data_IF_181512957017
#
_entry.id   IF_181512957017
#
_cell.length_a   1.000
_cell.length_b   1.000
_cell.length_c   1.000
_cell.angle_alpha   90.00
_cell.angle_beta   90.00
_cell.angle_gamma   90.00
#
_symmetry.space_group_name_H-M   'P 1'
#
loop_
_entity.id
_entity.type
_entity.pdbx_description
1 polymer ?
#
# COMPACT_ATOMS: atom_id res chain seq x y z
N UNK A 1 -22.20 10.63 -13.33
CA UNK A 1 -22.30 9.18 -13.56
C UNK A 1 -22.53 9.14 -12.05
N UNK A 2 -23.55 8.32 -11.97
CA UNK A 2 -24.03 7.66 -10.85
C UNK A 2 -23.29 6.54 -10.34
N UNK A 3 -23.24 6.02 -8.94
CA UNK A 3 -22.44 5.06 -8.69
C UNK A 3 -22.48 3.11 -9.52
N UNK A 4 -23.72 3.37 -9.93
CA UNK A 4 -24.41 2.18 -10.45
C UNK A 4 -23.22 2.32 -11.88
N UNK A 5 -23.68 3.59 -12.87
CA UNK A 5 -22.82 3.42 -14.26
C UNK A 5 -21.55 3.86 -13.80
N UNK A 6 -20.99 3.64 -12.82
CA UNK A 6 -19.30 3.62 -12.85
C UNK A 6 -18.99 2.02 -12.41
N UNK A 7 -20.05 1.39 -11.38
CA UNK A 7 -19.68 0.45 -11.33
C UNK A 7 -20.17 -0.70 -13.18
N UNK A 8 -20.88 -0.27 -13.55
CA UNK A 8 -21.29 -0.66 -14.58
C UNK A 8 -19.95 -0.84 -15.51
N UNK A 9 -19.75 0.27 -15.99
CA UNK A 9 -18.34 0.53 -16.33
C UNK A 9 -17.03 -0.03 -16.43
N UNK A 10 -16.44 -0.38 -14.80
CA UNK A 10 -15.59 -1.42 -14.31
C UNK A 10 -15.49 -2.74 -14.44
N UNK A 11 -17.56 -3.20 -14.51
CA UNK A 11 -17.41 -4.31 -14.81
C UNK A 11 -17.30 -4.91 -16.17
N UNK A 12 -17.63 -3.68 -17.32
CA UNK A 12 -17.26 -3.86 -19.40
C UNK A 12 -16.10 -4.33 -19.16
N UNK A 13 -14.99 -3.57 -18.43
CA UNK A 13 -13.46 -3.79 -18.48
C UNK A 13 -13.11 -4.82 -18.06
N UNK A 14 -13.62 -5.07 -16.59
CA UNK A 14 -12.97 -6.16 -15.99
C UNK A 14 -13.23 -7.61 -17.18
N UNK A 15 -14.79 -7.46 -17.34
CA UNK A 15 -14.84 -9.02 -18.60
C UNK A 15 -13.38 -8.99 -19.49
N UNK A 16 -13.19 -8.16 -20.21
CA UNK A 16 -12.08 -8.44 -20.58
C UNK A 16 -10.70 -8.40 -20.38
N UNK A 17 -10.45 -8.62 -18.37
CA UNK A 17 -9.21 -8.26 -17.89
C UNK A 17 -9.08 -10.15 -17.68
N UNK A 18 -10.44 -10.85 -17.12
CA UNK A 18 -10.83 -12.33 -17.31
C UNK A 18 -10.39 -12.95 -18.31
N UNK A 19 -10.01 -12.69 -19.64
CA UNK A 19 -9.59 -13.63 -20.93
C UNK A 19 -8.01 -13.73 -20.67
N UNK A 20 -7.26 -12.78 -19.95
CA UNK A 20 -6.06 -12.84 -19.82
C UNK A 20 -5.14 -14.23 -19.66
N UNK A 21 -3.66 -14.33 -20.03
CA UNK A 21 -3.37 -15.66 -20.09
C UNK A 21 -3.03 -16.13 -18.52
N UNK A 22 -2.86 -15.07 -17.21
CA UNK A 22 -2.86 -15.23 -16.53
C UNK A 22 -3.69 -16.05 -15.61
N UNK A 23 -5.17 -16.13 -16.16
CA UNK A 23 -6.02 -16.77 -15.78
C UNK A 23 -6.21 -18.41 -16.05
N UNK A 24 -7.62 -19.56 -15.00
CA UNK A 24 -7.84 -20.46 -15.52
C UNK A 24 -9.35 -20.33 -16.86
N UNK A 25 -8.88 -20.62 -17.76
CA UNK A 25 -10.42 -20.78 -18.93
C UNK A 25 -10.92 -22.04 -19.00
N UNK A 26 -10.68 -23.18 -17.94
CA UNK A 26 -11.39 -24.33 -18.07
C UNK A 26 -12.93 -24.07 -18.08
N UNK A 27 -13.86 -24.61 -18.83
CA UNK A 27 -14.58 -24.96 -19.09
C UNK A 27 -15.49 -26.15 -18.66
N UNK A 28 -14.35 -26.70 -17.97
CA UNK A 28 -15.15 -27.98 -17.45
C UNK A 28 -15.75 -27.38 -16.01
N UNK A 29 -16.91 -28.71 -16.13
CA UNK A 29 -17.62 -28.88 -14.90
C UNK A 29 -16.79 -28.65 -13.27
N UNK A 30 -17.17 -28.03 -12.32
CA UNK A 30 -16.28 -27.82 -11.14
C UNK A 30 -16.69 -28.78 -10.09
N UNK A 31 -17.67 -29.56 -10.14
CA UNK A 31 -18.54 -29.98 -9.03
C UNK A 31 -17.70 -30.88 -8.28
N UNK A 32 -16.83 -31.91 -8.70
CA UNK A 32 -16.24 -32.51 -8.08
C UNK A 32 -15.06 -31.55 -7.06
N UNK A 33 -14.30 -29.96 -7.68
CA UNK A 33 -13.95 -29.29 -6.76
C UNK A 33 -15.05 -28.93 -6.10
N UNK A 34 -15.73 -28.67 -5.93
CA UNK A 34 -16.78 -27.94 -5.10
C UNK A 34 -17.02 -28.75 -3.95
N UNK A 35 -17.45 -30.01 -4.41
CA UNK A 35 -17.66 -31.32 -3.25
C UNK A 35 -16.39 -30.96 -2.65
N UNK A 36 -15.17 -31.72 -2.94
CA UNK A 36 -14.36 -31.51 -2.51
C UNK A 36 -14.20 -30.41 -0.87
N UNK A 37 -14.65 -29.44 -1.61
CA UNK A 37 -14.10 -28.62 -0.65
C UNK A 37 -15.45 -28.09 0.40
N UNK A 38 -16.45 -29.03 -0.30
CA UNK A 38 -17.95 -28.79 1.04
C UNK A 38 -17.46 -29.67 2.27
N UNK A 39 -16.64 -30.69 1.69
CA UNK A 39 -16.26 -31.93 2.83
C UNK A 39 -15.02 -31.01 3.64
N UNK A 40 -14.39 -30.21 3.49
CA UNK A 40 -13.36 -29.60 3.92
C UNK A 40 -13.32 -28.42 5.19
N UNK A 41 -13.02 -28.42 6.15
CA UNK A 41 -13.22 -27.27 6.70
C UNK A 41 -12.19 -25.68 6.23
N UNK A 42 -12.43 -24.72 6.31
CA UNK A 42 -11.96 -23.86 5.30
C UNK A 42 -11.42 -22.87 6.29
N UNK A 43 -10.28 -22.62 6.67
CA UNK A 43 -9.15 -21.10 7.64
C UNK A 43 -9.67 -19.82 6.58
N UNK A 44 -10.94 -19.27 7.58
CA UNK A 44 -10.59 -17.95 6.59
C UNK A 44 -9.76 -17.12 7.67
N UNK A 45 -8.49 -16.27 6.92
CA UNK A 45 -8.20 -15.82 8.12
C UNK A 45 -7.08 -14.39 7.45
N UNK A 46 -7.11 -13.44 8.25
CA UNK A 46 -6.02 -11.94 8.07
C UNK A 46 -4.68 -11.89 9.15
N UNK A 47 -4.09 -11.17 8.66
CA UNK A 47 -2.76 -10.89 9.40
C UNK A 47 -2.66 -9.56 9.40
N UNK A 48 -2.51 -8.24 10.42
CA UNK A 48 -1.97 -7.28 10.54
C UNK A 48 -1.38 -7.24 11.71
N UNK A 49 0.03 -6.19 12.04
CA UNK A 49 0.51 -5.58 12.91
C UNK A 49 0.23 -4.48 13.29
N UNK A 50 0.71 -3.94 15.02
CA UNK A 50 0.35 -2.96 15.71
C UNK A 50 -0.89 -2.73 15.90
N UNK A 51 -1.74 -1.22 14.98
CA UNK A 51 -2.56 -0.53 15.41
C UNK A 51 -2.78 -0.19 13.58
N UNK A 52 -1.91 -1.00 12.84
CA UNK A 52 -2.21 -0.58 11.65
C UNK A 52 -3.82 -1.05 10.55
N UNK A 53 -4.15 -2.01 11.38
CA UNK A 53 -6.03 -2.03 11.29
C UNK A 53 -6.65 -2.51 12.17
N UNK A 54 -7.94 -2.21 12.62
CA UNK A 54 -8.96 -2.71 13.11
C UNK A 54 -9.63 -4.13 12.95
N UNK A 55 -9.68 -4.94 13.66
CA UNK A 55 -9.90 -6.50 13.27
C UNK A 55 -11.80 -5.93 13.40
N UNK A 56 -13.00 -6.66 12.33
CA UNK A 56 -13.94 -6.62 11.97
C UNK A 56 -14.44 -8.03 12.55
N UNK A 57 -15.42 -7.78 12.73
CA UNK A 57 -16.76 -8.94 13.36
C UNK A 57 -17.20 -9.33 12.09
N UNK A 58 -17.23 -10.48 11.40
CA UNK A 58 -18.08 -10.83 10.06
C UNK A 58 -19.93 -10.99 10.76
N UNK A 59 -20.31 -10.62 9.51
CA UNK A 59 -21.91 -9.81 9.92
C UNK A 59 -22.56 -11.00 9.51
N UNK A 60 -21.93 -12.84 8.96
CA UNK A 60 -22.19 -13.79 7.97
C UNK A 60 -20.79 -14.44 9.06
N UNK A 61 -21.55 -15.90 9.20
CA UNK A 61 -20.08 -16.94 10.12
C UNK A 61 -20.99 -18.20 8.91
N UNK A 62 -20.08 -18.61 8.14
CA UNK A 62 -20.01 -20.07 7.31
C UNK A 62 -19.87 -20.88 8.24
N UNK A 63 -20.56 -22.11 7.98
CA UNK A 63 -20.77 -23.30 8.86
C UNK A 63 -19.42 -24.15 8.39
N UNK A 64 -19.03 -24.91 8.89
CA UNK A 64 -17.59 -25.59 8.47
C UNK A 64 -16.34 -24.38 8.04
N UNK A 65 -16.61 -23.59 8.76
CA UNK A 65 -15.05 -22.37 8.92
C UNK A 65 -14.73 -22.06 10.14
N UNK A 66 -13.23 -21.84 10.58
CA UNK A 66 -12.55 -21.29 11.26
C UNK A 66 -11.74 -19.92 11.17
N UNK A 67 -12.28 -18.92 11.78
CA UNK A 67 -11.69 -17.61 11.47
C UNK A 67 -10.38 -17.13 12.51
N UNK A 68 -9.98 -16.92 11.49
CA UNK A 68 -8.43 -16.99 12.60
C UNK A 68 -7.94 -15.38 12.02
N UNK A 69 -7.47 -14.53 13.07
CA UNK A 69 -6.11 -13.58 13.09
C UNK A 69 -4.89 -13.58 13.66
N UNK A 70 -3.93 -13.64 12.74
CA UNK A 70 -2.18 -13.41 13.05
C UNK A 70 -2.00 -12.12 13.54
N UNK A 71 -1.74 -11.80 14.70
CA UNK A 71 -1.17 -10.43 15.06
C UNK A 71 -0.22 -10.07 16.13
N UNK A 72 0.79 -8.89 15.98
CA UNK A 72 1.50 -8.85 17.40
C UNK A 72 0.77 -8.26 18.49
N UNK A 73 -0.60 -7.42 18.32
CA UNK A 73 -0.86 -7.18 19.66
C UNK A 73 -2.22 -8.04 20.65
N UNK A 74 -1.32 -7.87 21.56
CA UNK A 74 -1.69 -9.37 22.74
C UNK A 74 -3.28 -8.56 23.45
N UNK A 75 -3.75 -7.43 23.23
CA UNK A 75 -4.70 -7.08 23.17
C UNK A 75 -5.72 -7.10 22.67
N UNK A 76 -5.46 -8.13 21.49
CA UNK A 76 -6.85 -8.09 20.32
C UNK A 76 -7.70 -9.03 21.28
N UNK A 77 -8.78 -8.48 21.45
CA UNK A 77 -9.89 -10.04 21.12
C UNK A 77 -11.27 -9.78 20.16
N UNK A 78 -11.77 -11.03 19.93
CA UNK A 78 -12.90 -11.13 19.25
C UNK A 78 -13.68 -12.12 19.79
N UNK A 79 -14.80 -11.76 19.10
CA UNK A 79 -16.18 -13.09 19.39
C UNK A 79 -15.80 -14.29 18.64
N UNK A 80 -15.82 -14.18 17.50
CA UNK A 80 -15.28 -14.66 16.06
C UNK A 80 -14.25 -15.19 16.32
N UNK A 81 -13.35 -14.18 15.64
CA UNK A 81 -11.78 -14.69 15.55
C UNK A 81 -10.93 -15.51 16.25
N UNK A 82 -10.09 -16.02 16.10
CA UNK A 82 -9.10 -17.02 16.79
C UNK A 82 -8.21 -16.36 16.89
N UNK A 83 -7.62 -15.87 17.88
CA UNK A 83 -6.04 -14.17 17.54
C UNK A 83 -5.31 -15.37 18.05
N UNK A 84 -4.12 -14.96 17.20
CA UNK A 84 -2.97 -15.78 17.40
C UNK A 84 -2.18 -15.03 17.52
N UNK A 85 -0.96 -14.69 18.14
CA UNK A 85 0.17 -14.37 18.32
C UNK A 85 0.80 -14.58 17.05
N UNK A 86 1.65 -13.78 16.45
CA UNK A 86 2.83 -13.71 15.43
C UNK A 86 4.40 -13.88 16.21
N UNK A 87 4.92 -14.84 15.91
CA UNK A 87 6.24 -14.90 15.68
C UNK A 87 7.41 -13.77 15.76
N UNK A 88 8.31 -13.58 16.71
CA UNK A 88 9.08 -12.33 16.56
C UNK A 88 9.74 -12.82 15.43
N UNK A 89 10.20 -11.53 14.54
CA UNK A 89 11.10 -11.51 13.63
C UNK A 89 11.91 -10.65 13.37
N UNK A 90 12.88 -10.30 12.30
CA UNK A 90 13.61 -9.53 12.17
C UNK A 90 12.96 -8.68 10.46
N UNK A 91 11.57 -9.33 10.37
CA UNK A 91 11.24 -8.76 9.10
C UNK A 91 10.19 -7.10 9.70
N UNK A 92 10.59 -6.18 8.58
CA UNK A 92 9.50 -4.97 8.69
C UNK A 92 7.88 -5.44 8.96
N UNK A 93 7.27 -4.32 9.46
CA UNK A 93 5.82 -4.88 10.57
C UNK A 93 5.28 -5.37 8.92
N UNK A 94 5.54 -4.58 7.24
CA UNK A 94 4.73 -5.22 6.27
C UNK A 94 4.62 -6.71 6.52
N UNK A 95 5.93 -7.28 6.02
CA UNK A 95 6.40 -8.26 5.82
C UNK A 95 5.88 -9.57 6.36
N UNK A 96 6.64 -8.92 8.11
CA UNK A 96 5.63 -9.49 8.61
C UNK A 96 4.42 -10.51 8.99
N UNK A 97 3.25 -9.26 8.36
CA UNK A 97 1.91 -9.63 8.51
C UNK A 97 1.72 -10.52 7.02
N UNK A 98 2.52 -9.90 5.47
CA UNK A 98 2.24 -10.31 4.50
C UNK A 98 3.41 -12.41 4.63
N UNK A 99 4.05 -12.77 5.38
CA UNK A 99 4.64 -13.34 5.54
C UNK A 99 3.34 -14.65 5.85
N UNK A 100 2.09 -14.51 6.81
CA UNK A 100 1.60 -14.83 6.69
C UNK A 100 -0.11 -15.50 5.79
N UNK A 101 0.08 -14.37 4.85
CA UNK A 101 -0.76 -14.06 3.75
C UNK A 101 0.09 -15.15 2.61
N UNK A 102 1.46 -15.14 2.30
CA UNK A 102 2.14 -15.50 1.38
C UNK A 102 2.49 -17.51 1.79
N UNK A 103 2.42 -17.38 2.95
CA UNK A 103 3.14 -18.48 3.38
C UNK A 103 1.97 -19.18 4.09
N UNK A 104 0.66 -19.71 3.94
CA UNK A 104 -0.31 -20.44 4.84
C UNK A 104 0.20 -21.93 4.79
N UNK A 105 0.48 -22.66 4.18
CA UNK A 105 1.28 -23.53 4.37
C UNK A 105 2.03 -23.96 5.34
N UNK A 106 2.85 -23.01 5.97
CA UNK A 106 3.59 -23.36 7.26
C UNK A 106 2.98 -22.71 8.60
N UNK A 107 1.57 -21.82 8.19
CA UNK A 107 0.64 -21.85 9.35
C UNK A 107 -0.85 -22.47 9.69
N UNK A 108 -0.94 -22.97 8.55
CA UNK A 108 -2.39 -23.25 8.58
C UNK A 108 -2.36 -25.06 7.97
N UNK A 109 -1.21 -25.48 8.57
CA UNK A 109 -0.92 -27.02 8.18
C UNK A 109 -2.47 -28.03 8.36
N UNK A 110 -3.11 -27.61 9.55
CA UNK A 110 -4.13 -28.30 9.58
C UNK A 110 -5.84 -28.20 8.71
N UNK A 111 -5.26 -27.47 7.89
CA UNK A 111 -6.34 -26.73 6.63
C UNK A 111 -5.79 -27.11 5.80
N UNK A 112 -6.74 -27.76 4.75
CA UNK A 112 -6.87 -28.17 3.53
C UNK A 112 -6.84 -26.49 2.54
N UNK A 113 -7.93 -26.04 3.32
CA UNK A 113 -8.35 -24.93 2.37
C UNK A 113 -7.98 -23.80 3.47
N UNK A 114 -7.43 -22.71 2.79
CA UNK A 114 -7.73 -21.27 3.60
C UNK A 114 -8.64 -20.11 1.95
N UNK A 115 -8.57 -18.88 3.20
CA UNK A 115 -9.11 -17.79 2.13
C UNK A 115 -8.81 -16.75 2.99
N UNK A 116 -7.50 -15.98 2.55
CA UNK A 116 -7.45 -14.81 3.04
C UNK A 116 -7.73 -13.64 2.81
N UNK A 117 -8.57 -12.72 3.52
CA UNK A 117 -8.89 -11.59 3.39
C UNK A 117 -8.22 -10.27 4.04
N UNK A 118 -8.07 -9.39 3.53
CA UNK A 118 -6.84 -8.52 3.86
C UNK A 118 -7.51 -7.58 5.04
N UNK A 119 -7.22 -7.36 6.10
CA UNK A 119 -8.00 -6.65 7.23
C UNK A 119 -8.66 -5.25 7.30
N UNK A 120 -9.05 -4.82 6.23
CA UNK A 120 -9.64 -3.67 5.87
C UNK A 120 -11.18 -3.66 5.21
N UNK A 121 -11.18 -5.54 4.93
CA UNK A 121 -12.69 -5.36 4.70
C UNK A 121 -13.41 -6.13 5.98
N UNK A 122 -14.69 -6.09 5.73
CA UNK A 122 -15.30 -6.79 6.73
C UNK A 122 -16.44 -7.71 5.98
N UNK A 123 -16.78 -8.88 6.57
CA UNK A 123 -17.07 -9.92 5.83
C UNK A 123 -18.85 -9.82 5.64
N UNK A 124 -19.81 -9.80 5.07
CA UNK A 124 -20.73 -9.25 5.09
C UNK A 124 -21.91 -10.77 4.43
N UNK A 125 -20.99 -11.48 3.37
CA UNK A 125 -21.79 -12.62 3.32
C UNK A 125 -21.48 -14.25 3.02
N UNK A 126 -21.66 -14.93 2.90
CA UNK A 126 -21.04 -16.42 2.70
C UNK A 126 -19.55 -16.55 1.69
N UNK A 127 -18.48 -16.66 1.96
CA UNK A 127 -16.95 -16.89 1.61
C UNK A 127 -17.08 -18.47 1.05
N UNK A 128 -18.02 -19.14 2.03
CA UNK A 128 -18.15 -20.53 0.75
C UNK A 128 -19.20 -20.50 -0.58
N UNK A 129 -20.00 -19.64 -0.50
CA UNK A 129 -20.65 -19.31 -1.70
C UNK A 129 -19.91 -18.69 -2.79
N UNK A 130 -19.42 -17.28 -2.46
CA UNK A 130 -18.23 -16.90 -3.29
C UNK A 130 -17.04 -17.47 -3.85
N UNK A 131 -16.91 -19.06 -2.94
CA UNK A 131 -16.02 -19.61 -3.69
C UNK A 131 -16.68 -20.93 -4.91
N UNK A 132 -17.95 -21.35 -4.28
CA UNK A 132 -18.67 -22.35 -5.18
C UNK A 132 -18.72 -21.75 -6.53
N UNK A 133 -19.43 -20.62 -6.34
CA UNK A 133 -20.15 -19.64 -7.83
C UNK A 133 -18.27 -18.96 -8.59
N UNK A 134 -17.73 -19.34 -8.33
CA UNK A 134 -16.19 -18.70 -8.84
C UNK A 134 -14.95 -19.58 -9.37
N UNK A 135 -14.77 -20.67 -8.10
CA UNK A 135 -13.73 -21.91 -8.62
C UNK A 135 -14.22 -22.60 -9.89
N UNK A 136 -13.03 -22.79 -10.56
CA UNK A 136 -12.92 -23.82 -11.66
C UNK A 136 -12.16 -24.47 -11.27
N UNK A 137 -12.87 -25.68 -12.23
CA UNK A 137 -12.53 -27.57 -12.38
C UNK A 137 -11.22 -27.43 -11.85
N UNK A 138 -10.60 -28.36 -10.88
CA UNK A 138 -9.16 -28.73 -11.43
C UNK A 138 -8.35 -27.33 -10.41
N UNK A 139 -8.92 -26.13 -10.54
CA UNK A 139 -8.10 -24.94 -9.78
C UNK A 139 -7.65 -24.95 -8.52
N UNK A 140 -6.32 -25.12 -7.92
CA UNK A 140 -6.22 -25.10 -6.71
C UNK A 140 -6.34 -23.79 -6.01
N UNK A 141 -6.36 -22.60 -7.14
CA UNK A 141 -6.61 -21.27 -6.35
C UNK A 141 -7.84 -20.22 -7.43
N UNK A 142 -8.20 -19.65 -6.20
CA UNK A 142 -9.37 -18.05 -6.81
C UNK A 142 -8.69 -16.67 -6.19
N UNK A 143 -8.87 -16.04 -7.14
CA UNK A 143 -8.47 -14.73 -7.07
C UNK A 143 -9.60 -13.72 -7.88
N UNK A 144 -9.24 -11.97 -7.24
CA UNK A 144 -10.42 -11.51 -7.57
C UNK A 144 -9.56 -10.66 -9.22
N UNK A 145 -10.63 -10.64 -10.00
CA UNK A 145 -9.72 -9.77 -11.25
C UNK A 145 -9.33 -8.13 -10.67
N UNK A 146 -8.61 -7.91 -11.61
CA UNK A 146 -8.47 -6.35 -11.41
C UNK A 146 -9.04 -5.52 -12.43
N UNK A 147 -9.80 -4.70 -11.78
CA UNK A 147 -10.83 -4.41 -12.68
C UNK A 147 -10.37 -2.81 -13.51
N UNK A 148 -8.96 -2.35 -12.93
CA UNK A 148 -8.79 -1.13 -13.61
C UNK A 148 -7.07 -1.68 -14.34
N UNK A 149 -6.86 -2.49 -14.27
CA UNK A 149 -5.14 -2.75 -15.33
C UNK A 149 -5.13 -4.46 -15.30
N UNK A 150 -4.92 -4.77 -16.20
CA UNK A 150 -4.34 -6.18 -16.59
C UNK A 150 -2.91 -6.19 -17.19
N UNK A 151 -2.21 -5.18 -16.98
CA UNK A 151 -0.93 -5.45 -17.10
C UNK A 151 0.06 -5.15 -15.77
N UNK A 152 1.00 -5.39 -15.23
CA UNK A 152 2.52 -5.29 -14.14
C UNK A 152 2.91 -4.34 -14.34
N UNK A 153 2.99 -3.59 -16.03
CA UNK A 153 4.02 -2.49 -15.88
C UNK A 153 3.35 -1.44 -15.88
N UNK A 154 1.29 -1.40 -16.13
CA UNK A 154 0.53 -0.21 -15.81
C UNK A 154 0.38 -0.30 -14.21
N UNK A 155 0.61 -1.28 -13.18
CA UNK A 155 0.42 -1.09 -12.08
C UNK A 155 1.58 -0.55 -11.38
N UNK A 156 2.62 -0.93 -12.06
CA UNK A 156 3.88 0.32 -11.58
C UNK A 156 3.60 1.62 -11.62
N UNK A 157 3.22 1.99 -12.90
CA UNK A 157 2.54 3.27 -12.95
C UNK A 157 2.06 4.18 -12.45
N UNK A 158 0.94 3.26 -11.77
CA UNK A 158 -0.21 3.56 -10.92
C UNK A 158 0.62 3.67 -9.39
N UNK A 159 1.42 2.47 -9.16
CA UNK A 159 2.08 2.63 -7.22
C UNK A 159 2.95 3.92 -7.34
N UNK A 160 3.52 3.60 -8.56
CA UNK A 160 5.45 4.27 -8.27
C UNK A 160 4.82 5.99 -7.28
N UNK A 161 3.70 6.40 -7.58
CA UNK A 161 3.20 7.35 -6.98
C UNK A 161 2.80 7.80 -5.21
N UNK A 162 3.04 6.09 -4.97
CA UNK A 162 2.31 5.90 -3.60
C UNK A 162 3.85 5.84 -2.53
N UNK A 163 3.51 6.74 -1.60
CA UNK A 163 4.95 6.81 -0.83
C UNK A 163 5.59 5.91 -0.29
N UNK A 164 4.52 4.78 0.41
CA UNK A 164 5.06 3.87 0.80
C UNK A 164 5.72 2.67 0.25
N UNK A 165 6.26 3.09 -1.41
CA UNK A 165 6.70 1.89 -1.82
C UNK A 165 8.10 2.78 -2.27
N UNK A 166 9.49 2.30 -2.29
CA UNK A 166 10.51 2.88 -2.87
C UNK A 166 10.44 2.65 -4.26
N UNK A 167 10.12 3.49 -4.72
CA UNK A 167 10.26 3.56 -6.58
C UNK A 167 11.38 2.90 -7.26
N UNK A 168 12.40 3.43 -6.74
CA UNK A 168 13.92 2.79 -7.61
C UNK A 168 13.46 1.58 -7.17
N UNK A 169 13.13 1.00 -6.31
CA UNK A 169 13.50 -0.90 -5.97
C UNK A 169 12.03 -1.43 -6.39
N UNK A 170 10.93 -0.93 -7.23
CA UNK A 170 9.90 -1.14 -8.22
C UNK A 170 9.94 -1.30 -9.59
N UNK A 171 10.91 0.03 -9.87
CA UNK A 171 11.66 -0.20 -11.01
C UNK A 171 12.51 -1.31 -11.95
N UNK A 172 13.34 -1.03 -11.08
CA UNK A 172 14.26 -2.27 -10.55
C UNK A 172 13.84 -3.83 -11.07
N UNK A 173 12.57 -3.70 -10.21
CA UNK A 173 11.72 -5.17 -10.39
C UNK A 173 11.23 -5.06 -11.47
N UNK A 174 10.64 -4.34 -12.14
CA UNK A 174 9.86 -4.24 -13.26
C UNK A 174 10.62 -4.18 -14.36
N UNK A 175 11.70 -3.80 -14.47
CA UNK A 175 13.04 -3.93 -15.16
C UNK A 175 13.74 -5.24 -15.39
N UNK A 176 13.62 -5.75 -14.55
CA UNK A 176 13.90 -7.35 -14.14
C UNK A 176 13.19 -8.27 -14.80
N UNK A 177 11.41 -8.24 -14.77
CA UNK A 177 10.07 -9.15 -15.03
C UNK A 177 10.37 -8.85 -17.01
N UNK A 178 10.81 -7.46 -17.21
CA UNK A 178 11.17 -7.99 -19.03
C UNK A 178 12.37 -8.32 -19.42
N UNK A 179 13.10 -7.90 -18.38
CA UNK A 179 15.12 -8.63 -18.80
C UNK A 179 14.29 -10.13 -18.91
N UNK A 180 13.38 -10.81 -18.32
CA UNK A 180 13.39 -12.09 -18.28
C UNK A 180 12.16 -12.44 -19.48
N UNK A 181 11.65 -11.71 -20.38
CA UNK A 181 10.56 -11.84 -21.23
C UNK A 181 8.97 -11.65 -21.17
N UNK A 182 8.95 -11.33 -19.45
CA UNK A 182 7.54 -11.33 -18.85
C UNK A 182 6.75 -10.62 -20.23
N UNK A 183 5.40 -11.23 -20.55
CA UNK A 183 4.50 -10.21 -21.48
C UNK A 183 3.81 -8.86 -20.96
N UNK A 184 3.51 -8.00 -21.73
CA UNK A 184 3.00 -7.29 -21.16
C UNK A 184 1.20 -7.91 -21.34
N UNK A 185 0.51 -7.52 -20.64
CA UNK A 185 -1.01 -7.68 -20.51
C UNK A 185 -1.07 -8.94 -20.08
N UNK A 186 -0.22 -9.77 -19.34
CA UNK A 186 -0.43 -11.26 -19.13
C UNK A 186 -1.59 -11.17 -18.14
N UNK A 187 -2.15 -10.29 -17.54
CA UNK A 187 -3.59 -10.70 -16.28
C UNK A 187 -2.53 -9.50 -15.18
N UNK A 188 -4.04 -9.51 -14.14
CA UNK A 188 -3.89 -8.95 -12.90
C UNK A 188 -4.67 -8.93 -12.04
N UNK A 189 -4.47 -9.65 -11.26
CA UNK A 189 -5.39 -10.15 -9.96
C UNK A 189 -5.67 -9.08 -8.82
N UNK A 190 -6.43 -9.23 -7.75
CA UNK A 190 -6.24 -8.08 -6.79
C UNK A 190 -6.20 -9.32 -5.68
N UNK A 191 -5.01 -8.91 -5.16
CA UNK A 191 -4.70 -9.66 -4.19
C UNK A 191 -5.11 -9.62 -2.32
N UNK A 192 -6.15 -9.07 -2.14
CA UNK A 192 -6.36 -8.88 -0.96
C UNK A 192 -7.45 -9.71 -0.40
N UNK A 193 -8.35 -10.82 -1.59
CA UNK A 193 -8.85 -11.56 -1.14
C UNK A 193 -8.51 -13.07 -2.00
N UNK A 194 -7.83 -14.32 -1.69
CA UNK A 194 -7.72 -15.07 -1.94
C UNK A 194 -7.91 -16.67 -1.18
N UNK A 195 -8.55 -17.23 -1.85
CA UNK A 195 -9.01 -18.72 -1.61
C UNK A 195 -7.81 -19.56 -2.22
N UNK A 196 -6.89 -20.03 -1.80
CA UNK A 196 -6.25 -21.50 -1.86
C UNK A 196 -6.13 -23.04 -1.01
N UNK A 197 -6.19 -24.00 -1.85
CA UNK A 197 -5.86 -25.27 -1.64
C UNK A 197 -4.01 -25.23 -1.07
N UNK A 198 -3.40 -24.57 -0.07
CA UNK A 198 -2.74 -23.94 -0.15
C UNK A 198 -1.08 -25.00 0.48
N UNK A 199 -1.83 -26.27 0.30
CA UNK A 199 -0.58 -27.49 1.07
C UNK A 199 -0.55 -28.29 -0.38
N UNK A 200 -1.41 -27.84 -1.54
CA UNK A 200 -1.18 -28.35 -2.98
C UNK A 200 0.24 -27.67 -3.33
N UNK A 201 1.11 -28.74 -3.74
CA UNK A 201 2.63 -28.42 -4.06
C UNK A 201 2.89 -27.52 -5.19
N UNK A 202 2.17 -27.45 -6.57
CA UNK A 202 2.15 -25.87 -7.39
C UNK A 202 1.49 -24.91 -6.41
N UNK A 203 0.97 -25.16 -5.52
CA UNK A 203 0.63 -23.59 -4.88
C UNK A 203 1.75 -23.26 -4.08
N UNK A 204 2.23 -24.23 -3.29
CA UNK A 204 3.17 -24.25 -2.12
C UNK A 204 4.39 -23.54 -3.29
N UNK A 205 4.56 -23.91 -4.26
CA UNK A 205 5.69 -23.14 -5.23
C UNK A 205 5.65 -21.40 -5.54
N UNK A 206 4.44 -21.69 -5.94
CA UNK A 206 3.87 -20.29 -6.81
C UNK A 206 3.90 -19.33 -5.24
N UNK A 207 3.42 -19.77 -4.01
CA UNK A 207 3.66 -19.03 -2.81
C UNK A 207 4.94 -18.54 -2.65
N UNK A 208 6.31 -19.62 -2.60
CA UNK A 208 7.00 -19.21 -2.09
C UNK A 208 7.80 -18.60 -3.25
N UNK A 209 7.95 -18.79 -4.09
CA UNK A 209 8.13 -18.02 -5.42
C UNK A 209 7.93 -16.15 -5.28
N UNK A 210 6.44 -16.09 -4.68
CA UNK A 210 5.84 -15.19 -4.51
C UNK A 210 6.70 -14.10 -3.30
N UNK A 211 6.63 -15.30 -2.41
CA UNK A 211 7.39 -14.54 -0.68
C UNK A 211 8.84 -13.74 -1.28
N UNK A 212 9.67 -15.12 -1.87
CA UNK A 212 11.02 -14.51 -2.66
C UNK A 212 11.11 -13.86 -3.63
N UNK A 213 10.15 -13.01 -3.99
CA UNK A 213 10.04 -11.58 -5.27
C UNK A 213 9.63 -10.50 -4.30
N UNK A 214 8.72 -10.50 -2.46
CA UNK A 214 7.79 -9.76 -1.97
C UNK A 214 9.39 -9.12 -1.25
N UNK A 215 10.32 -9.97 -0.68
CA UNK A 215 11.59 -10.36 -0.09
C UNK A 215 12.56 -9.33 -1.22
N UNK A 216 13.09 -10.06 -1.95
CA UNK A 216 14.27 -9.72 -3.10
C UNK A 216 13.71 -8.14 -3.47
N UNK A 217 12.56 -7.58 -3.47
CA UNK A 217 12.05 -6.32 -4.30
C UNK A 217 11.28 -5.54 -3.59
N UNK A 218 10.04 -5.04 -4.24
CA UNK A 218 8.79 -4.32 -3.22
C UNK A 218 7.71 -5.17 -2.50
N UNK A 219 7.66 -4.36 -1.60
CA UNK A 219 6.53 -5.44 -1.01
C UNK A 219 4.72 -5.19 -1.44
N UNK A 220 4.87 -4.53 -2.65
CA UNK A 220 3.40 -4.32 -3.35
C UNK A 220 3.30 -5.52 -4.23
N UNK A 221 2.66 -6.71 -3.49
CA UNK A 221 2.38 -8.03 -3.72
C UNK A 221 1.62 -7.97 -5.17
N UNK A 222 1.12 -7.04 -5.59
CA UNK A 222 0.15 -7.06 -6.88
C UNK A 222 1.55 -7.33 -7.90
N UNK A 223 2.27 -6.73 -7.87
CA UNK A 223 3.41 -6.38 -8.82
C UNK A 223 4.34 -7.50 -9.28
N UNK A 224 4.17 -8.63 -7.99
CA UNK A 224 4.79 -10.09 -8.54
C UNK A 224 4.45 -11.17 -8.57
N UNK A 225 2.87 -11.45 -8.05
CA UNK A 225 1.89 -12.31 -8.34
C UNK A 225 1.75 -12.97 -9.97
N UNK A 226 1.48 -12.00 -10.79
CA UNK A 226 1.30 -12.40 -12.35
C UNK A 226 2.75 -12.84 -12.95
N UNK A 227 3.84 -12.22 -13.04
CA UNK A 227 4.96 -12.69 -12.96
C UNK A 227 5.58 -14.16 -12.25
N UNK A 228 5.12 -14.49 -11.10
CA UNK A 228 5.56 -15.90 -10.35
C UNK A 228 4.53 -16.61 -11.23
N UNK A 229 3.19 -16.27 -11.28
CA UNK A 229 2.54 -17.55 -12.22
C UNK A 229 3.08 -17.45 -13.31
N UNK A 230 3.27 -16.80 -14.26
CA UNK A 230 3.58 -16.91 -15.96
C UNK A 230 5.28 -17.64 -15.47
N UNK A 231 5.59 -17.31 -14.32
CA UNK A 231 7.56 -18.41 -14.41
C UNK A 231 7.05 -19.93 -14.47
N UNK A 232 6.21 -20.14 -13.31
CA UNK A 232 5.72 -21.07 -12.85
C UNK A 232 4.56 -22.23 -13.77
N UNK A 233 3.89 -21.30 -15.02
CA UNK A 233 3.03 -21.85 -15.63
C UNK A 233 1.78 -21.67 -14.81
N UNK A 234 1.46 -21.21 -13.97
CA UNK A 234 0.57 -21.57 -12.89
C UNK A 234 -1.09 -20.12 -13.17
N UNK A 235 -2.60 -21.40 -13.27
CA UNK A 235 -2.89 -19.89 -13.64
C UNK A 235 -4.37 -20.49 -12.93
N UNK A 236 -4.56 -19.18 -11.65
CA UNK A 236 -5.84 -19.10 -10.79
C UNK A 236 -7.18 -19.42 -11.59
N UNK A 237 -7.84 -20.23 -10.84
CA UNK A 237 -9.73 -18.91 -11.44
C UNK A 237 -9.61 -17.95 -11.03
N UNK A 238 -10.52 -17.22 -11.75
CA UNK A 238 -10.79 -15.37 -11.23
C UNK A 238 -12.15 -15.31 -11.01
N UNK A 239 -12.66 -14.64 -10.03
CA UNK A 239 -14.13 -13.86 -10.07
C UNK A 239 -13.88 -12.77 -10.22
N UNK A 240 -15.02 -12.16 -11.15
CA UNK A 240 -15.21 -11.15 -11.74
C UNK A 240 -16.59 -10.10 -10.71
N UNK A 241 -15.99 -9.86 -9.97
CA UNK A 241 -16.52 -9.01 -8.53
C UNK A 241 -16.04 -8.11 -8.25
N UNK A 242 -16.63 -6.71 -7.85
CA UNK A 242 -15.85 -5.43 -7.41
C UNK A 242 -15.52 -5.55 -6.07
N UNK A 243 -14.23 -5.71 -6.14
CA UNK A 243 -13.43 -6.48 -4.82
C UNK A 243 -13.47 -5.06 -3.90
N UNK A 244 -13.88 -4.03 -4.01
CA UNK A 244 -14.25 -2.87 -2.42
C UNK A 244 -15.28 -2.85 -2.01
N UNK A 245 -16.31 -3.34 -2.56
CA UNK A 245 -17.67 -3.81 -1.93
C UNK A 245 -18.07 -4.61 -2.84
N UNK A 246 -18.93 -5.49 -2.12
CA UNK A 246 -19.96 -6.45 -2.87
C UNK A 246 -20.45 -7.36 -2.07
N UNK A 247 -21.24 -8.66 -2.28
CA UNK A 247 -22.34 -9.10 -1.67
C UNK A 247 -21.41 -10.19 -0.60
N UNK A 248 -20.32 -10.31 -0.98
CA UNK A 248 -19.51 -10.97 0.32
C UNK A 248 -18.81 -10.29 1.54
N UNK A 249 -18.25 -9.19 0.92
CA UNK A 249 -17.63 -8.53 1.84
C UNK A 249 -17.39 -6.68 1.38
N UNK A 250 -16.99 -5.98 2.73
CA UNK A 250 -17.09 -4.61 1.87
C UNK A 250 -15.80 -3.93 3.05
N UNK A 251 -15.29 -3.02 1.99
CA UNK A 251 -14.13 -2.14 2.86
C UNK A 251 -15.31 -1.11 4.03
N UNK A 252 -14.60 -1.43 5.07
CA UNK A 252 -15.26 -0.42 6.04
C UNK A 252 -14.23 0.86 5.54
N UNK A 253 -15.60 2.06 5.78
CA UNK A 253 -15.32 3.71 5.62
C UNK A 253 -15.37 4.17 6.76
N UNK A 254 -15.59 3.67 7.83
CA UNK A 254 -15.89 4.35 8.98
C UNK A 254 -14.26 4.96 9.75
N UNK A 255 -13.54 4.11 10.03
CA UNK A 255 -12.60 3.58 11.24
C UNK A 255 -10.84 3.64 10.05
N UNK A 256 -10.96 4.08 8.89
CA UNK A 256 -10.00 4.12 8.08
C UNK A 256 -8.74 4.94 8.70
N UNK A 257 -7.93 4.70 9.37
CA UNK A 257 -6.95 5.30 10.00
C UNK A 257 -5.69 4.69 9.55
N UNK A 258 -5.48 4.41 8.50
CA UNK A 258 -4.26 3.62 8.11
C UNK A 258 -3.10 4.91 8.29
N UNK A 259 -2.56 5.06 9.53
CA UNK A 259 -1.21 5.48 9.72
C UNK A 259 0.12 5.35 8.57
N UNK A 260 0.30 6.58 7.35
CA UNK A 260 0.84 6.72 5.89
C UNK A 260 2.36 5.97 7.07
N UNK A 261 2.59 4.89 6.66
CA UNK A 261 3.90 4.47 7.01
C UNK A 261 4.63 4.50 5.88
N UNK A 262 5.65 5.92 5.56
CA UNK A 262 6.96 6.12 5.23
C UNK A 262 7.34 4.23 4.70
N UNK A 263 7.67 3.86 4.06
CA UNK A 263 8.26 3.17 4.22
C UNK A 263 9.68 2.48 3.83
N UNK A 264 10.31 3.70 4.17
CA UNK A 264 12.05 3.75 4.74
C UNK A 264 11.57 4.26 6.26
N UNK A 265 12.86 3.22 6.86
CA UNK A 265 13.26 2.76 6.43
C UNK A 265 12.57 0.42 6.58
N UNK A 266 13.24 -0.13 5.68
CA UNK A 266 12.14 -1.48 5.48
C UNK A 266 13.12 -2.00 6.80
N UNK A 267 14.42 -1.91 6.88
CA UNK A 267 15.30 -2.61 8.19
C UNK A 267 14.59 -2.10 9.16
N UNK A 268 14.12 -3.74 10.08
CA UNK A 268 13.68 -3.51 11.06
C UNK A 268 14.10 -3.26 12.55
N UNK A 269 13.46 -2.76 13.83
CA UNK A 269 14.38 -2.48 14.88
C UNK A 269 15.19 -3.69 15.50
N UNK A 270 14.67 -4.51 15.34
CA UNK A 270 15.31 -6.18 15.57
C UNK A 270 16.20 -6.53 14.60
N UNK A 271 16.25 -6.51 12.81
CA UNK A 271 17.63 -6.48 12.67
C UNK A 271 18.88 -5.82 12.71
N UNK A 272 18.14 -4.31 13.31
CA UNK A 272 19.05 -3.30 13.54
C UNK A 272 19.86 -3.73 15.03
N UNK A 273 19.04 -4.44 15.59
CA UNK A 273 19.64 -5.09 16.61
C UNK A 273 20.27 -6.30 16.90
N UNK A 274 20.07 -7.19 15.76
CA UNK A 274 20.69 -8.33 15.28
C UNK A 274 21.87 -7.65 15.35
N UNK A 275 22.25 -7.06 13.96
CA UNK A 275 23.29 -6.70 13.34
C UNK A 275 24.17 -6.00 14.42
N UNK A 276 23.66 -5.08 15.46
CA UNK A 276 24.30 -4.39 16.43
C UNK A 276 25.35 -5.31 17.16
N UNK A 277 24.45 -6.21 17.77
CA UNK A 277 25.31 -7.11 18.43
C UNK A 277 26.20 -7.94 18.21
N UNK A 278 25.83 -8.23 16.76
CA UNK A 278 27.29 -9.09 16.18
C UNK A 278 28.60 -8.19 16.05
N UNK A 279 28.05 -6.91 15.53
CA UNK A 279 29.50 -6.12 15.03
C UNK A 279 30.36 -5.75 16.46
N UNK A 280 29.47 -5.43 17.68
CA UNK A 280 29.73 -5.35 19.33
C UNK A 280 30.71 -6.48 19.40
N UNK A 281 30.52 -7.49 18.98
CA UNK A 281 31.84 -8.39 19.74
C UNK A 281 32.46 -9.07 18.59
N UNK A 282 32.75 -8.47 17.60
CA UNK A 282 33.77 -8.44 16.19
C UNK A 282 34.84 -8.45 16.04
N UNK A 283 35.70 -8.83 16.09
CA UNK A 283 37.03 -8.63 15.51
C UNK A 283 37.48 -8.41 14.24
N UNK A 284 38.73 -7.99 13.29
CA UNK A 284 39.30 -7.57 12.40
C UNK A 284 38.83 -9.13 11.50
N UNK A 285 37.89 -8.74 10.77
CA UNK A 285 37.99 -10.29 9.63
C UNK A 285 37.04 -11.12 10.04
N UNK A 286 35.79 -10.78 11.14
CA UNK A 286 34.84 -11.68 11.45
C UNK A 286 33.77 -11.42 10.64
N UNK A 287 32.34 -12.20 10.65
CA UNK A 287 31.76 -11.67 9.41
C UNK A 287 30.41 -12.08 10.38
N UNK A 288 29.82 -11.47 9.47
CA UNK A 288 28.08 -10.89 10.21
C UNK A 288 26.81 -12.32 9.44
N UNK A 289 26.56 -12.95 10.42
CA UNK A 289 25.08 -13.91 9.78
C UNK A 289 23.98 -13.26 9.52
N UNK A 290 23.25 -13.23 8.42
CA UNK A 290 22.21 -12.39 7.85
C UNK A 290 21.50 -13.72 7.17
N UNK A 291 20.46 -13.86 7.44
CA UNK A 291 19.64 -14.91 6.13
C UNK A 291 19.29 -14.01 5.19
N UNK A 292 19.14 -14.50 4.23
CA UNK A 292 18.97 -14.24 2.50
C UNK A 292 18.00 -12.94 2.39
N UNK A 293 16.82 -13.12 3.13
CA UNK A 293 16.25 -12.15 3.76
C UNK A 293 16.61 -11.22 3.79
N UNK A 294 17.21 -11.16 5.34
CA UNK A 294 17.90 -9.77 5.85
C UNK A 294 18.88 -8.99 4.90
N UNK A 295 19.82 -9.80 4.37
CA UNK A 295 20.58 -9.40 2.83
C UNK A 295 19.92 -8.46 2.03
N UNK A 296 18.48 -8.94 1.94
CA UNK A 296 17.54 -8.36 0.55
C UNK A 296 16.48 -6.95 0.76
N UNK A 297 16.47 -7.17 2.44
CA UNK A 297 15.73 -5.73 3.36
C UNK A 297 16.97 -4.72 3.54
N UNK A 298 18.15 -5.03 3.76
CA UNK A 298 19.13 -4.07 3.54
C UNK A 298 19.69 -3.63 2.36
N UNK A 299 19.87 -4.50 1.12
CA UNK A 299 20.16 -3.96 -0.11
C UNK A 299 19.11 -3.20 -0.16
N UNK A 300 17.66 -3.48 -0.19
CA UNK A 300 16.76 -2.42 -0.50
C UNK A 300 16.83 -1.44 0.21
N UNK A 301 16.78 -1.18 1.63
CA UNK A 301 16.87 0.20 2.25
C UNK A 301 18.12 1.13 1.70
N UNK A 302 19.01 0.21 1.86
CA UNK A 302 20.37 1.27 0.45
C UNK A 302 19.79 1.77 -0.74
N UNK A 303 19.33 1.16 -1.44
CA UNK A 303 18.33 1.36 -2.55
C UNK A 303 17.23 2.24 -2.96
N UNK A 304 16.47 2.25 -1.45
CA UNK A 304 15.26 3.24 -1.23
C UNK A 304 15.78 4.36 -1.51
N UNK A 305 16.88 4.80 -0.40
CA UNK A 305 17.27 6.13 0.15
C UNK A 305 18.04 6.70 -1.08
N UNK A 306 18.52 5.50 -1.80
CA UNK A 306 19.70 6.45 -3.42
C UNK A 306 18.17 6.88 -3.83
N UNK A 307 17.36 6.02 -4.51
CA UNK A 307 16.20 6.66 -4.99
C UNK A 307 15.66 7.79 -4.55
N UNK A 308 15.39 7.32 -3.33
CA UNK A 308 14.52 8.64 -2.78
C UNK A 308 14.93 10.07 -2.90
N UNK A 309 16.04 9.91 -2.56
CA UNK A 309 17.14 11.48 -2.83
C UNK A 309 17.41 11.97 -4.24
N UNK A 310 17.30 10.80 -5.34
CA UNK A 310 17.08 11.38 -6.74
C UNK A 310 15.45 12.00 -7.39
N UNK A 311 14.89 11.00 -6.43
CA UNK A 311 13.40 11.32 -7.20
C UNK A 311 13.24 12.46 -6.51
N UNK A 312 13.39 12.87 -5.19
CA UNK A 312 13.07 14.04 -4.71
C UNK A 312 13.76 15.68 -5.22
N UNK A 313 14.97 15.65 -5.83
CA UNK A 313 15.56 16.30 -6.58
C UNK A 313 14.84 16.43 -7.80
N UNK A 314 14.43 15.08 -8.44
CA UNK A 314 14.20 15.30 -9.85
C UNK A 314 12.26 15.66 -9.70
N UNK A 315 11.65 15.72 -8.28
CA UNK A 315 10.22 16.34 -8.26
C UNK A 315 10.36 17.94 -7.97
N UNK A 316 11.29 18.47 -7.34
CA UNK A 316 11.79 19.75 -7.08
C UNK A 316 11.92 20.16 -8.67
N UNK A 317 12.31 19.68 -9.16
CA UNK A 317 12.74 20.69 -10.19
C UNK A 317 11.89 20.32 -11.57
N UNK A 318 10.94 19.60 -11.30
CA UNK A 318 10.04 18.84 -12.39
C UNK A 318 8.78 20.46 -11.18
N UNK A 319 8.32 20.37 -10.30
CA UNK A 319 7.71 21.16 -10.04
C UNK A 319 8.28 22.72 -9.86
N UNK A 320 9.09 22.57 -10.33
CA UNK A 320 9.74 24.14 -10.22
C UNK A 320 9.82 24.59 -11.80
N UNK A 321 9.85 23.27 -12.68
CA UNK A 321 9.28 23.81 -14.34
C UNK A 321 8.13 24.36 -14.81
N UNK A 322 7.44 23.11 -14.04
CA UNK A 322 5.79 23.49 -13.82
C UNK A 322 5.31 24.77 -13.32
N UNK A 323 6.12 25.16 -12.40
CA UNK A 323 5.60 26.41 -11.29
C UNK A 323 6.24 27.98 -12.77
N UNK A 324 7.40 27.86 -13.32
CA UNK A 324 7.90 28.41 -13.91
C UNK A 324 7.44 29.27 -15.22
N UNK A 325 6.85 27.45 -15.74
CA UNK A 325 6.23 27.30 -16.98
C UNK A 325 4.60 28.11 -16.79
N UNK A 326 3.87 27.58 -15.48
CA UNK A 326 2.78 28.70 -14.90
C UNK A 326 2.88 30.27 -15.13
N UNK A 327 3.60 30.49 -14.60
CA UNK A 327 4.24 31.98 -14.41
C UNK A 327 4.68 32.66 -15.58
N UNK A 328 4.92 31.83 -16.15
CA UNK A 328 5.57 32.37 -17.86
C UNK A 328 4.01 32.10 -18.95
N UNK A 329 3.08 31.52 -18.67
CA UNK A 329 1.63 31.25 -19.49
C UNK A 329 0.98 32.55 -20.02
N UNK A 330 0.52 33.03 -21.21
CA UNK A 330 0.06 33.75 -21.80
C UNK A 330 -1.33 34.41 -20.95
N UNK A 331 -1.46 33.61 -20.26
CA UNK A 331 -2.70 33.53 -19.30
C UNK A 331 -2.60 34.27 -17.99
N UNK A 332 -1.65 33.89 -17.51
CA UNK A 332 -1.39 35.21 -16.50
C UNK A 332 -0.88 35.99 -17.05
N UNK A 333 0.09 36.19 -17.97
CA UNK A 333 0.11 37.86 -18.61
C UNK A 333 -0.73 38.73 -19.07
N UNK A 334 -1.94 37.63 -19.56
CA UNK A 334 -3.12 38.53 -19.83
C UNK A 334 -3.78 39.17 -18.96
N UNK A 335 -3.93 38.41 -18.03
CA UNK A 335 -4.52 38.80 -16.82
C UNK A 335 -4.21 39.62 -15.61
N UNK A 336 -2.66 39.82 -15.78
CA UNK A 336 -1.81 40.76 -14.50
C UNK A 336 -1.96 41.86 -14.35
N UNK A 337 -2.41 42.68 -16.22
CA UNK A 337 -2.86 44.11 -16.22
C UNK A 337 -4.36 44.12 -15.08
N UNK A 338 -5.50 43.14 -15.63
CA UNK A 338 -6.80 43.20 -14.88
C UNK A 338 -6.57 42.80 -13.25
N UNK A 339 -6.18 42.30 -13.19
CA UNK A 339 -5.69 41.90 -11.35
C UNK A 339 -5.36 43.15 -10.84
N UNK A 340 -3.92 43.86 -11.28
CA UNK A 340 -3.55 44.79 -10.86
C UNK A 340 -4.76 46.28 -10.89
N UNK A 341 -5.89 45.74 -11.68
CA UNK A 341 -6.76 46.78 -12.12
C UNK A 341 -8.31 46.85 -11.01
N UNK A 342 -7.81 45.13 -10.78
CA UNK A 342 -9.21 44.59 -9.95
C UNK A 342 -8.46 44.99 -8.37
N UNK A 343 -6.99 44.60 -8.17
CA UNK A 343 -6.50 45.39 -6.69
C UNK A 343 -6.58 46.89 -6.35
N UNK A 344 -6.48 47.46 -7.24
CA UNK A 344 -6.61 48.62 -7.09
C UNK A 344 -8.15 49.44 -7.09
N UNK A 345 -9.05 48.86 -7.51
CA UNK A 345 -10.60 48.83 -7.49
C UNK A 345 -10.80 48.01 -5.90
N UNK A 346 -10.33 47.14 -5.37
CA UNK A 346 -10.22 46.00 -4.15
C UNK A 346 -10.19 47.55 -3.41
N UNK A 347 -8.89 48.19 -3.20
CA UNK A 347 -8.29 49.07 -2.26
C UNK A 347 -9.22 50.26 -2.30
N UNK A 348 -9.88 50.71 -3.51
CA UNK A 348 -10.83 52.37 -3.05
C UNK A 348 -12.17 51.98 -2.71
N UNK A 349 -12.87 50.26 -2.75
CA UNK A 349 -14.12 49.95 -2.52
C UNK A 349 -14.36 48.95 -0.91
N UNK A 350 -12.95 48.90 0.09
CA UNK A 350 -13.89 48.07 1.16
C UNK A 350 -12.70 48.27 2.12
N UNK A 351 -13.29 49.00 3.26
CA UNK A 351 -12.89 48.29 4.64
C UNK A 351 -13.73 46.92 4.80
N UNK A 352 -14.84 46.48 4.55
CA UNK A 352 -15.31 45.33 4.62
C UNK A 352 -14.77 44.07 4.43
N UNK A 353 -14.25 44.10 2.67
CA UNK A 353 -13.50 42.87 2.03
C UNK A 353 -12.51 42.49 2.81
N UNK A 354 -11.74 43.43 3.87
CA UNK A 354 -10.41 42.85 4.65
C UNK A 354 -10.84 41.38 5.45
N UNK A 355 -12.10 41.40 5.88
CA UNK A 355 -12.61 40.60 6.77
C UNK A 355 -12.82 39.56 5.69
N UNK A 356 -12.84 39.24 5.01
CA UNK A 356 -13.47 37.57 4.13
C UNK A 356 -12.32 37.39 3.57
N UNK A 357 -11.44 38.19 2.93
CA UNK A 357 -10.13 38.18 2.48
C UNK A 357 -9.49 36.83 3.85
N UNK A 358 -9.52 37.84 5.26
CA UNK A 358 -8.70 36.66 6.46
C UNK A 358 -9.60 35.56 6.44
N UNK A 359 -10.70 35.37 6.35
CA UNK A 359 -11.53 33.98 5.99
C UNK A 359 -10.86 32.98 5.28
N UNK A 360 -10.68 33.31 4.00
CA UNK A 360 -10.46 32.41 2.90
C UNK A 360 -9.06 31.96 3.26
N UNK A 361 -8.35 32.62 3.75
CA UNK A 361 -6.65 33.02 4.42
C UNK A 361 -6.63 31.72 5.52
N UNK A 362 -7.57 31.79 5.97
CA UNK A 362 -7.82 31.15 7.20
C UNK A 362 -8.32 29.30 6.74
N UNK A 363 -8.88 29.55 6.02
CA UNK A 363 -8.99 28.03 5.97
C UNK A 363 -8.09 27.32 5.39
N UNK A 364 -7.67 27.94 4.37
CA UNK A 364 -6.30 27.59 4.00
C UNK A 364 -5.25 27.13 5.06
N UNK A 365 -4.80 28.12 5.72
CA UNK A 365 -4.00 27.88 6.64
C UNK A 365 -4.37 26.85 7.57
N UNK A 366 -5.99 26.89 7.85
CA UNK A 366 -5.77 25.31 8.86
C UNK A 366 -5.96 24.19 7.97
N UNK A 367 -5.87 24.15 7.12
CA UNK A 367 -6.01 22.87 6.24
C UNK A 367 -4.23 22.57 6.03
N UNK A 368 -3.60 23.60 5.81
CA UNK A 368 -1.92 23.66 5.20
C UNK A 368 -1.46 23.44 7.10
N UNK A 369 -2.14 23.70 8.13
CA UNK A 369 -1.81 23.39 9.76
C UNK A 369 -1.75 22.09 9.66
N UNK A 370 -3.01 21.79 9.82
CA UNK A 370 -4.07 20.37 10.11
C UNK A 370 -2.63 19.28 9.32
N UNK A 371 -2.51 19.58 7.92
CA UNK A 371 -1.66 18.33 7.24
C UNK A 371 -0.15 18.33 7.86
N UNK A 372 0.17 19.78 8.04
CA UNK A 372 1.55 19.52 9.09
C UNK A 372 2.22 18.55 9.92
N UNK A 373 0.71 19.01 10.76
CA UNK A 373 0.49 18.69 12.41
C UNK A 373 0.29 16.95 12.41
N UNK A 374 -0.58 16.64 11.30
CA UNK A 374 -1.03 15.26 11.01
C UNK A 374 0.25 14.25 10.39
N UNK A 375 1.16 15.06 9.54
CA UNK A 375 2.16 13.91 9.42
C UNK A 375 3.57 14.30 9.97
N UNK A 376 3.71 14.93 11.19
CA UNK A 376 4.52 14.98 11.91
C UNK A 376 6.19 15.69 10.64
N UNK A 377 5.71 16.09 10.12
CA UNK A 377 6.66 16.75 9.21
C UNK A 377 7.68 18.04 9.65
N UNK A 378 7.36 18.75 10.94
CA UNK A 378 8.07 19.86 11.59
C UNK A 378 8.46 19.91 13.04
N UNK A 379 9.14 19.98 12.46
CA UNK A 379 10.19 20.09 14.32
C UNK A 379 10.52 21.44 15.28
N UNK A 380 8.76 20.97 15.63
CA UNK A 380 8.72 22.42 16.50
C UNK A 380 9.71 23.08 17.69
N UNK A 381 10.81 21.63 17.74
CA UNK A 381 11.78 22.13 18.96
C UNK A 381 12.78 22.92 17.99
N UNK A 382 13.20 22.32 17.00
CA UNK A 382 14.61 23.00 16.55
C UNK A 382 14.01 24.56 15.99
N UNK A 383 12.48 24.42 15.58
CA UNK A 383 11.90 25.81 15.25
C UNK A 383 11.74 26.73 16.41
N UNK A 384 11.69 26.41 17.24
CA UNK A 384 11.73 27.25 18.66
C UNK A 384 12.80 27.20 19.12
N UNK A 385 13.74 26.99 18.57
CA UNK A 385 15.96 27.43 19.06
C UNK A 385 15.88 28.82 18.19
N UNK A 386 15.84 29.05 17.13
CA UNK A 386 15.56 29.72 16.07
C UNK A 386 14.88 30.99 16.04
N UNK A 387 13.82 30.62 16.05
CA UNK A 387 12.33 32.01 16.75
C UNK A 387 12.41 32.39 17.31
N UNK A 388 12.41 31.41 18.95
CA UNK A 388 12.05 32.21 20.34
C UNK A 388 11.13 30.85 20.46
N UNK A 389 10.33 31.86 21.81
CA UNK A 389 9.27 31.35 22.05
C UNK A 389 8.10 31.62 21.52
N UNK A 390 7.71 31.03 20.63
CA UNK A 390 6.50 31.88 19.71
C UNK A 390 4.88 30.50 19.91
N UNK A 391 5.03 30.38 20.81
CA UNK A 391 3.75 29.69 20.96
C UNK A 391 3.38 28.61 20.37
N UNK A 392 2.64 28.25 19.42
CA UNK A 392 2.36 27.01 18.47
C UNK A 392 3.36 27.50 16.92
N UNK A 393 4.31 26.70 16.85
CA UNK A 393 5.20 26.69 16.28
C UNK A 393 4.85 26.47 14.58
N UNK A 394 4.40 25.57 14.80
CA UNK A 394 3.55 25.43 13.11
C UNK A 394 3.11 26.94 12.25
N UNK A 395 1.86 27.47 13.39
CA UNK A 395 0.69 28.49 13.04
C UNK A 395 1.81 29.52 12.48
N UNK A 396 2.87 29.91 13.44
CA UNK A 396 3.71 30.88 13.48
C UNK A 396 4.50 30.79 11.90
N UNK A 397 5.41 29.19 11.85
CA UNK A 397 5.62 29.18 10.75
C UNK A 397 4.65 29.57 9.33
N UNK A 398 3.70 28.80 9.56
CA UNK A 398 2.72 29.49 8.30
C UNK A 398 2.38 30.75 8.23
N UNK A 399 2.43 31.53 9.24
CA UNK A 399 1.95 32.99 9.49
C UNK A 399 3.13 33.96 8.47
N UNK A 400 4.39 33.30 8.98
CA UNK A 400 5.37 34.15 8.50
C UNK A 400 6.32 33.60 7.39
N UNK A 401 6.11 32.60 6.99
CA UNK A 401 6.10 32.27 5.78
C UNK A 401 5.15 32.69 4.73
N UNK A 402 3.71 33.21 5.33
CA UNK A 402 3.11 33.92 4.11
C UNK A 402 3.88 35.41 4.00
N UNK A 403 4.62 35.86 4.51
CA UNK A 403 5.42 37.45 4.25
C UNK A 403 6.61 37.44 3.69
N UNK A 404 7.17 36.03 3.49
CA UNK A 404 8.27 36.16 2.83
C UNK A 404 8.54 35.86 1.77
N UNK A 405 9.20 36.44 0.40
CA UNK A 405 9.31 35.87 -1.03
C UNK A 405 10.41 34.61 -0.50
N UNK A 406 10.91 34.24 0.14
CA UNK A 406 12.26 33.37 0.19
C UNK A 406 11.48 31.84 0.23
N UNK A 407 11.44 31.42 -0.86
CA UNK A 407 10.78 29.65 -0.48
C UNK A 407 12.07 28.84 -0.10
N UNK A 408 13.66 29.33 -0.51
CA UNK A 408 14.38 28.72 0.21
C UNK A 408 15.06 28.40 1.60
N UNK A 409 14.27 29.79 2.04
CA UNK A 409 14.04 29.63 3.49
C UNK A 409 13.34 28.72 4.11
N UNK A 410 12.16 28.49 3.23
CA UNK A 410 11.02 27.54 4.07
C UNK A 410 11.44 26.04 4.07
N UNK A 411 11.62 25.87 2.99
CA UNK A 411 11.95 24.26 2.30
C UNK A 411 13.38 23.77 4.08
N UNK A 412 14.55 24.76 4.38
CA UNK A 412 15.50 24.54 5.10
C UNK A 412 14.76 23.43 6.23
N UNK A 413 13.37 23.95 6.50
CA UNK A 413 12.69 23.48 8.19
C UNK A 413 12.14 22.26 7.69
N UNK A 414 11.71 22.20 6.43
CA UNK A 414 11.03 21.00 6.04
C UNK A 414 11.99 19.63 5.48
N UNK A 415 13.23 20.10 5.23
CA UNK A 415 14.19 19.91 4.94
C UNK A 415 15.15 18.74 5.89
N UNK A 416 15.34 19.61 6.89
CA UNK A 416 15.88 19.26 8.24
C UNK A 416 15.08 17.99 8.82
N UNK A 417 13.56 17.70 8.72
CA UNK A 417 13.17 16.51 9.47
C UNK A 417 13.05 15.16 8.54
N UNK A 418 14.03 15.29 6.97
CA UNK A 418 14.35 14.11 6.14
C UNK A 418 15.58 13.96 6.91
N UNK A 419 16.33 14.25 7.99
CA UNK A 419 17.95 14.09 8.05
C UNK A 419 18.17 13.65 9.53
N UNK A 420 17.21 13.92 10.55
CA UNK A 420 17.24 13.36 11.73
C UNK A 420 16.66 12.73 12.70
N UNK A 421 15.76 11.80 11.97
CA UNK A 421 15.27 10.57 12.67
C UNK A 421 16.49 9.55 12.84
N UNK A 422 16.51 9.28 14.25
CA UNK A 422 17.50 8.27 14.38
C UNK A 422 17.44 6.70 13.40
#
# INVERSE_FOLDING_TARGET
>A
MSYEEIYETYQEVAKEHINRDLFNHSSEDAAETIEDIKNNKIAIYTAFTGDYDTLKEPEVIDENCDYICFTDNSNLESDTWKIIQMEETTLDNNRKAKQYKLLPHKYLKDYKYSFWLDGTFRIKGSIREYIYKNIRASSPMLCVVHTERDCVYEEYEASKIIPRYPRSVMEEQVNYYKSQGFPEKYGLGVMGAIFRKHNDSAVIKVMEDWWDENVRFTNQDQLSFAYVCWKNDFHPSVSLIYYWDNEYWAKDRGDYHHKVVLSMPITSDNLRAKIGAQVENMDLGDTIELSKEEIYLLINDVKGMAGYRIDTAGRVGYLQNEYNTFLNSNSLKLTKPLRVAGDVARKVKNNHFLKFARHKNAEENIHIYDTIKHFGIFDEAEYKKLHGNVGDAVLHFIEEGSKTDHIDDKLKYINCLLYTSP
#
